data_IF_573902412038
#
_entry.id   IF_573902412038
#
_cell.length_a   1.000
_cell.length_b   1.000
_cell.length_c   1.000
_cell.angle_alpha   90.00
_cell.angle_beta   90.00
_cell.angle_gamma   90.00
#
_symmetry.space_group_name_H-M   'P 1'
#
loop_
_entity.id
_entity.type
_entity.pdbx_description
1 polymer ?
#
# COMPACT_ATOMS: atom_id res chain seq x y z
N UNK A 1 43.25 -25.33 37.54
CA UNK A 1 43.76 -25.79 36.70
C UNK A 1 43.17 -26.93 35.43
N UNK A 2 43.06 -26.62 34.67
CA UNK A 2 43.82 -26.43 33.14
C UNK A 2 43.80 -25.16 32.42
N UNK A 3 44.51 -24.45 31.74
CA UNK A 3 44.55 -24.24 30.52
C UNK A 3 43.49 -23.37 29.76
N UNK A 4 44.32 -21.90 29.56
CA UNK A 4 44.89 -21.47 28.52
C UNK A 4 44.39 -22.11 26.92
N UNK A 5 43.84 -21.72 26.27
CA UNK A 5 44.31 -20.96 25.17
C UNK A 5 43.15 -20.40 24.27
N UNK A 6 43.12 -19.53 23.26
CA UNK A 6 42.03 -19.18 22.25
C UNK A 6 42.37 -19.58 21.13
N UNK A 7 41.54 -20.07 20.17
CA UNK A 7 41.66 -19.89 18.62
C UNK A 7 40.28 -19.30 18.75
N UNK A 8 40.64 -17.67 18.03
CA UNK A 8 41.35 -17.79 16.70
C UNK A 8 41.54 -18.40 15.84
N UNK A 9 40.51 -17.95 15.21
CA UNK A 9 40.54 -18.00 13.61
C UNK A 9 40.06 -17.06 13.08
N UNK A 10 39.76 -15.83 13.17
CA UNK A 10 40.96 -15.60 11.94
C UNK A 10 41.02 -16.18 10.69
N UNK A 11 39.69 -15.46 10.16
CA UNK A 11 39.47 -15.56 8.97
C UNK A 11 37.81 -15.04 8.56
N UNK A 12 37.57 -13.70 8.73
CA UNK A 12 37.61 -13.14 7.20
C UNK A 12 37.57 -13.60 6.12
N UNK A 13 35.94 -14.10 6.14
CA UNK A 13 35.18 -14.47 5.26
C UNK A 13 34.66 -13.32 4.28
N UNK A 14 35.99 -12.31 3.56
CA UNK A 14 35.46 -11.58 2.77
C UNK A 14 33.98 -11.88 2.38
N UNK A 15 33.05 -10.76 2.53
CA UNK A 15 31.78 -10.84 1.49
C UNK A 15 31.97 -10.75 0.02
N UNK A 16 31.84 -11.83 -0.56
CA UNK A 16 31.51 -12.64 -1.61
C UNK A 16 30.15 -11.66 -1.77
N UNK A 17 29.64 -10.47 -2.31
CA UNK A 17 28.67 -9.84 -2.74
C UNK A 17 28.54 -10.97 -4.19
N UNK A 18 27.45 -11.89 -3.80
CA UNK A 18 27.63 -12.74 -4.90
C UNK A 18 26.25 -12.63 -5.28
N UNK A 19 25.41 -11.04 -5.11
CA UNK A 19 24.85 -10.24 -6.21
C UNK A 19 25.09 -10.47 -7.36
N UNK A 20 24.68 -10.99 -8.75
CA UNK A 20 24.19 -9.90 -10.00
C UNK A 20 25.41 -10.21 -10.40
N UNK A 21 25.33 -11.10 -11.07
CA UNK A 21 26.10 -10.96 -12.62
C UNK A 21 24.81 -11.13 -13.57
N UNK A 22 23.67 -10.16 -13.25
CA UNK A 22 22.61 -10.21 -14.04
C UNK A 22 22.56 -10.71 -15.53
N UNK A 23 23.32 -9.97 -16.46
CA UNK A 23 23.69 -10.55 -17.73
C UNK A 23 24.90 -10.99 -18.38
N UNK A 24 25.65 -11.68 -18.41
CA UNK A 24 27.42 -11.96 -18.92
C UNK A 24 27.61 -10.96 -20.17
N UNK A 25 26.32 -10.97 -21.19
CA UNK A 25 26.40 -10.31 -22.36
C UNK A 25 26.12 -8.93 -22.44
N UNK A 26 25.63 -8.65 -21.66
CA UNK A 26 25.38 -6.86 -20.85
C UNK A 26 26.61 -6.15 -20.37
N UNK A 27 27.36 -7.37 -19.65
CA UNK A 27 28.81 -6.88 -19.20
C UNK A 27 30.25 -6.41 -20.33
N UNK A 28 29.72 -7.55 -21.31
CA UNK A 28 30.69 -7.10 -22.31
C UNK A 28 30.23 -6.06 -23.76
N UNK A 29 28.90 -5.80 -23.47
CA UNK A 29 28.40 -4.78 -24.34
C UNK A 29 27.90 -5.55 -25.55
N UNK A 30 27.73 -6.70 -25.58
CA UNK A 30 27.67 -7.49 -26.80
C UNK A 30 26.06 -8.30 -26.47
N UNK A 31 25.38 -8.52 -27.69
CA UNK A 31 24.28 -9.25 -28.26
C UNK A 31 24.33 -10.73 -27.94
N UNK A 32 23.25 -11.35 -27.06
CA UNK A 32 23.14 -12.59 -26.85
C UNK A 32 23.56 -13.58 -27.85
N UNK A 33 23.21 -13.27 -29.10
CA UNK A 33 23.46 -13.93 -30.48
C UNK A 33 24.90 -13.58 -31.11
N UNK A 34 26.07 -13.06 -29.95
CA UNK A 34 27.40 -13.07 -30.62
C UNK A 34 28.11 -14.09 -30.60
N UNK A 35 28.50 -14.42 -31.88
CA UNK A 35 30.08 -14.63 -32.59
C UNK A 35 31.38 -14.63 -31.11
N UNK A 36 32.00 -16.26 -31.19
CA UNK A 36 33.17 -16.19 -30.48
C UNK A 36 34.32 -15.02 -31.00
N UNK A 37 34.22 -14.54 -32.36
CA UNK A 37 35.50 -13.74 -32.65
C UNK A 37 34.77 -12.38 -31.64
N UNK A 38 33.34 -12.05 -31.92
CA UNK A 38 33.02 -10.39 -31.28
C UNK A 38 33.18 -10.53 -29.82
N UNK A 39 32.85 -11.40 -28.95
CA UNK A 39 33.20 -11.71 -27.63
C UNK A 39 35.07 -11.40 -27.70
N UNK A 40 35.10 -12.34 -28.26
CA UNK A 40 36.96 -12.56 -27.87
C UNK A 40 37.38 -10.64 -28.21
N UNK A 41 37.12 -10.06 -29.01
CA UNK A 41 37.30 -8.43 -29.86
C UNK A 41 36.67 -7.10 -28.24
N UNK A 42 35.86 -7.76 -27.81
CA UNK A 42 35.39 -7.26 -26.98
C UNK A 42 35.60 -7.33 -25.50
N UNK A 43 36.31 -8.44 -24.85
CA UNK A 43 37.10 -8.97 -24.11
C UNK A 43 38.47 -7.98 -23.32
N UNK A 44 38.99 -7.75 -25.11
CA UNK A 44 40.31 -6.92 -25.25
C UNK A 44 40.34 -6.00 -25.27
N UNK A 45 38.83 -5.15 -25.54
CA UNK A 45 38.96 -4.01 -25.33
C UNK A 45 38.73 -3.43 -23.96
N UNK A 46 37.72 -3.88 -23.42
CA UNK A 46 37.66 -3.95 -21.42
C UNK A 46 38.76 -4.57 -20.69
N UNK A 47 39.88 -5.31 -21.02
CA UNK A 47 40.63 -5.69 -20.76
C UNK A 47 42.55 -4.80 -20.79
N UNK A 48 41.87 -3.72 -21.29
CA UNK A 48 42.30 -2.67 -21.54
C UNK A 48 42.80 -1.44 -20.91
N UNK A 49 41.12 -1.56 -20.73
CA UNK A 49 40.62 -0.05 -19.69
C UNK A 49 40.39 -0.38 -18.53
N UNK A 50 40.54 -1.86 -18.41
CA UNK A 50 40.54 -2.08 -16.63
C UNK A 50 41.86 -3.01 -16.04
N UNK A 51 43.07 -2.82 -17.04
CA UNK A 51 44.17 -3.04 -16.77
C UNK A 51 44.65 -2.53 -15.45
N UNK A 52 45.16 -3.69 -14.36
CA UNK A 52 45.58 -3.60 -12.82
C UNK A 52 46.43 -1.88 -13.00
N UNK A 53 47.53 -2.26 -13.91
CA UNK A 53 48.47 -1.27 -13.68
C UNK A 53 48.44 0.31 -14.46
N UNK A 54 47.15 0.44 -15.01
CA UNK A 54 46.89 1.66 -15.57
C UNK A 54 45.72 2.37 -14.37
N UNK A 55 44.93 1.43 -13.71
CA UNK A 55 43.69 1.67 -12.57
C UNK A 55 43.62 1.01 -11.95
N UNK A 56 44.41 1.51 -10.74
CA UNK A 56 44.77 0.93 -9.76
C UNK A 56 43.37 0.28 -8.78
N UNK A 57 42.59 1.04 -9.10
CA UNK A 57 41.01 1.03 -8.55
C UNK A 57 39.97 -0.06 -8.87
N UNK A 58 40.35 -0.87 -10.20
CA UNK A 58 39.37 -1.65 -10.78
C UNK A 58 39.76 -2.96 -11.27
N UNK A 59 40.69 -3.50 -10.14
CA UNK A 59 40.68 -5.03 -9.89
C UNK A 59 39.48 -6.03 -10.17
N UNK A 60 38.62 -5.76 -9.16
CA UNK A 60 37.50 -6.38 -8.68
C UNK A 60 36.40 -6.41 -10.59
N UNK A 61 36.50 -5.54 -11.50
CA UNK A 61 35.95 -5.26 -13.03
C UNK A 61 36.49 -6.01 -13.46
N UNK A 62 37.95 -6.12 -13.35
CA UNK A 62 39.22 -7.20 -14.18
C UNK A 62 38.62 -8.57 -14.00
N UNK A 63 38.76 -9.44 -12.61
CA UNK A 63 37.86 -10.39 -12.39
C UNK A 63 36.88 -10.94 -12.77
N UNK A 64 35.84 -9.94 -12.54
CA UNK A 64 34.39 -9.99 -13.26
C UNK A 64 34.64 -9.84 -14.73
N UNK A 65 35.55 -9.81 -15.64
CA UNK A 65 35.50 -9.64 -17.08
C UNK A 65 36.35 -11.34 -17.43
N UNK A 66 37.26 -11.47 -16.74
CA UNK A 66 38.16 -12.58 -16.59
C UNK A 66 36.75 -13.83 -16.57
N UNK A 67 36.00 -14.14 -15.50
CA UNK A 67 35.16 -14.67 -15.13
C UNK A 67 34.20 -14.86 -16.13
N UNK A 68 33.68 -13.97 -16.71
CA UNK A 68 32.61 -13.79 -17.69
C UNK A 68 33.49 -14.01 -19.10
N UNK A 69 34.76 -13.62 -19.46
CA UNK A 69 35.58 -14.45 -20.57
C UNK A 69 35.55 -15.88 -20.73
N UNK A 70 35.56 -16.44 -19.28
CA UNK A 70 35.89 -17.86 -19.07
C UNK A 70 34.80 -18.55 -19.21
N UNK A 71 33.23 -18.22 -19.06
CA UNK A 71 32.06 -19.10 -19.39
C UNK A 71 31.60 -18.71 -20.50
N UNK A 72 31.91 -17.36 -21.39
CA UNK A 72 31.63 -17.60 -22.80
C UNK A 72 32.30 -17.56 -23.86
N UNK A 73 33.39 -18.21 -23.68
CA UNK A 73 34.75 -18.40 -24.32
C UNK A 73 34.78 -20.03 -24.44
N UNK A 74 33.82 -21.20 -23.77
CA UNK A 74 33.70 -22.45 -23.90
C UNK A 74 32.22 -22.59 -24.21
N UNK A 75 32.24 -23.42 -25.62
CA UNK A 75 30.53 -24.15 -26.11
C UNK A 75 29.51 -24.52 -25.17
N UNK A 76 30.43 -25.40 -24.10
CA UNK A 76 29.63 -25.70 -23.40
C UNK A 76 29.20 -25.51 -22.22
N UNK A 77 29.94 -24.20 -21.49
CA UNK A 77 29.92 -23.39 -20.11
C UNK A 77 28.66 -22.58 -21.22
N UNK A 78 28.56 -21.69 -22.55
CA UNK A 78 28.03 -20.97 -22.90
C UNK A 78 26.59 -21.35 -23.12
N UNK A 79 26.91 -22.57 -23.64
CA UNK A 79 24.91 -23.42 -23.62
C UNK A 79 24.35 -23.38 -22.58
N UNK A 80 25.22 -23.71 -21.76
CA UNK A 80 24.59 -24.16 -20.38
C UNK A 80 23.72 -22.86 -20.10
N UNK A 81 24.60 -21.50 -20.04
CA UNK A 81 24.44 -20.08 -19.58
C UNK A 81 23.23 -19.80 -20.30
N UNK A 82 23.13 -19.90 -21.73
CA UNK A 82 22.64 -19.44 -22.64
C UNK A 82 20.12 -20.70 -22.51
N UNK A 83 20.79 -21.52 -22.12
CA UNK A 83 19.29 -22.12 -21.51
C UNK A 83 19.23 -21.35 -20.36
N UNK A 84 19.99 -20.78 -19.28
CA UNK A 84 19.25 -20.71 -17.59
C UNK A 84 18.71 -19.09 -18.12
N UNK A 85 19.28 -18.71 -19.06
CA UNK A 85 19.43 -16.63 -19.47
C UNK A 85 17.93 -16.65 -19.93
N UNK A 86 17.68 -18.02 -21.03
CA UNK A 86 16.32 -17.79 -22.01
C UNK A 86 15.20 -17.91 -20.65
N UNK A 87 15.07 -19.26 -19.80
CA UNK A 87 14.39 -19.03 -18.75
C UNK A 87 14.53 -18.31 -17.38
N UNK A 88 15.51 -17.49 -17.00
CA UNK A 88 15.67 -16.50 -16.38
C UNK A 88 15.18 -15.58 -16.61
N UNK A 89 14.93 -15.05 -17.64
CA UNK A 89 14.57 -13.61 -18.57
C UNK A 89 13.16 -13.43 -18.80
N UNK A 90 12.30 -14.78 -18.86
CA UNK A 90 11.05 -15.04 -19.10
C UNK A 90 10.82 -14.79 -17.55
N UNK A 91 11.44 -15.89 -16.80
CA UNK A 91 10.63 -15.70 -15.36
C UNK A 91 10.40 -14.42 -15.00
N UNK A 92 11.55 -13.58 -14.97
CA UNK A 92 11.93 -12.07 -14.98
C UNK A 92 10.79 -11.06 -15.12
N UNK A 93 10.17 -10.86 -16.45
CA UNK A 93 9.32 -10.23 -17.74
C UNK A 93 7.74 -11.09 -16.58
N UNK A 94 7.98 -12.01 -16.75
CA UNK A 94 6.87 -12.78 -15.92
C UNK A 94 6.69 -12.09 -14.43
N UNK A 95 7.66 -12.31 -13.59
CA UNK A 95 7.41 -11.73 -12.25
C UNK A 95 7.34 -10.21 -12.31
N UNK A 96 7.64 -9.05 -13.05
CA UNK A 96 7.60 -8.01 -13.51
C UNK A 96 6.00 -7.59 -14.00
N UNK A 97 5.56 -8.63 -14.99
CA UNK A 97 3.83 -8.66 -15.28
C UNK A 97 3.04 -8.27 -13.72
N UNK A 98 3.56 -9.93 -13.16
CA UNK A 98 2.50 -9.91 -12.00
C UNK A 98 2.70 -9.30 -11.12
N UNK A 99 4.00 -8.12 -11.12
CA UNK A 99 3.94 -7.12 -9.89
C UNK A 99 3.34 -5.81 -10.11
N UNK A 100 3.27 -5.48 -11.46
CA UNK A 100 2.21 -4.72 -12.20
C UNK A 100 0.97 -4.79 -11.98
N UNK A 101 0.25 -6.49 -12.26
CA UNK A 101 -1.24 -6.12 -11.98
C UNK A 101 -1.19 -6.87 -10.80
N UNK A 102 -0.35 -7.30 -9.78
CA UNK A 102 -0.95 -6.88 -8.43
C UNK A 102 -1.00 -5.69 -7.61
N UNK A 103 -0.02 -4.79 -8.31
CA UNK A 103 -0.01 -3.26 -8.22
C UNK A 103 -1.86 -2.70 -8.58
N UNK A 104 -2.11 -2.95 -9.51
CA UNK A 104 -3.12 -2.49 -10.28
C UNK A 104 -4.45 -2.92 -9.75
N UNK A 105 -4.22 -4.43 -9.51
CA UNK A 105 -5.17 -4.61 -8.24
C UNK A 105 -5.46 -3.64 -6.95
N UNK A 106 -4.72 -3.96 -6.50
CA UNK A 106 -4.01 -2.72 -4.77
C UNK A 106 -5.05 -1.87 -5.13
N UNK A 107 -4.47 -1.04 -6.38
CA UNK A 107 -5.05 0.34 -7.05
C UNK A 107 -6.44 0.38 -6.89
N UNK A 108 -7.05 -0.65 -7.57
CA UNK A 108 -8.65 -0.89 -7.97
C UNK A 108 -9.05 -0.96 -6.31
N UNK A 109 -8.83 -1.96 -5.63
CA UNK A 109 -9.28 -2.45 -4.28
C UNK A 109 -9.27 -1.15 -3.87
N UNK A 110 -8.62 -0.46 -3.73
CA UNK A 110 -8.59 0.89 -2.67
C UNK A 110 -9.47 1.71 -3.23
N UNK A 111 -9.48 1.83 -4.66
CA UNK A 111 -10.49 2.94 -5.30
C UNK A 111 -12.01 2.45 -4.81
N UNK A 112 -12.48 1.48 -4.94
CA UNK A 112 -13.54 0.60 -4.69
C UNK A 112 -13.81 0.92 -3.01
N UNK A 113 -13.18 0.44 -2.08
CA UNK A 113 -13.12 0.64 -1.00
C UNK A 113 -13.72 2.48 -0.32
N UNK A 114 -13.06 3.11 -1.27
CA UNK A 114 -13.19 4.37 -1.26
C UNK A 114 -14.34 4.93 -1.75
N UNK A 115 -15.12 4.33 -3.00
CA UNK A 115 -16.12 4.50 -3.20
C UNK A 115 -17.23 3.95 -2.31
N UNK A 116 -17.39 3.29 -1.42
CA UNK A 116 -17.77 2.59 -0.43
C UNK A 116 -18.10 3.05 0.29
N UNK A 117 -17.06 3.49 1.12
CA UNK A 117 -16.31 4.46 1.72
C UNK A 117 -17.51 5.85 2.08
N UNK A 118 -17.52 6.68 0.40
CA UNK A 118 -18.30 7.61 0.54
C UNK A 118 -19.08 7.58 0.47
N UNK A 119 -20.29 6.72 -0.10
CA UNK A 119 -21.72 6.26 -0.17
C UNK A 119 -21.83 6.27 1.08
N UNK A 120 -21.62 5.67 2.03
CA UNK A 120 -21.66 4.95 3.46
C UNK A 120 -22.02 6.45 4.17
N UNK A 121 -20.66 7.11 4.14
CA UNK A 121 -20.93 8.36 4.82
C UNK A 121 -21.97 9.58 4.36
N UNK A 122 -22.56 9.62 2.83
CA UNK A 122 -22.72 10.34 2.32
C UNK A 122 -24.53 9.89 3.06
N UNK A 123 -24.82 8.28 2.95
CA UNK A 123 -25.94 7.64 3.59
C UNK A 123 -26.26 8.20 5.10
N UNK A 124 -24.87 7.86 5.66
CA UNK A 124 -24.96 8.19 7.39
C UNK A 124 -25.67 10.05 7.33
N UNK A 125 -24.92 10.51 6.48
CA UNK A 125 -25.37 12.07 6.73
C UNK A 125 -26.39 12.58 6.35
N UNK A 126 -27.18 11.67 5.28
CA UNK A 126 -28.70 11.72 4.86
C UNK A 126 -29.85 11.38 6.02
N UNK A 127 -29.04 10.07 6.79
CA UNK A 127 -29.86 9.70 7.85
C UNK A 127 -30.08 10.86 9.34
N UNK A 128 -28.80 11.23 9.58
CA UNK A 128 -28.55 12.12 10.43
C UNK A 128 -29.18 13.56 10.03
N UNK A 129 -29.50 13.98 8.65
CA UNK A 129 -30.18 15.10 8.66
C UNK A 129 -31.82 14.81 8.71
N UNK A 130 -32.36 13.31 8.67
CA UNK A 130 -33.55 12.94 8.62
C UNK A 130 -34.04 12.96 10.17
N UNK A 131 -32.81 12.81 11.41
CA UNK A 131 -32.83 12.33 12.25
C UNK A 131 -33.32 14.15 13.46
N UNK A 132 -32.31 14.40 12.83
CA UNK A 132 -32.77 16.29 13.12
C UNK A 132 -33.41 16.90 12.52
N UNK A 133 -34.12 16.37 11.41
CA UNK A 133 -35.59 17.04 10.93
C UNK A 133 -36.78 16.75 12.03
N UNK A 134 -36.61 15.11 12.21
CA UNK A 134 -37.41 14.52 13.14
C UNK A 134 -37.19 15.22 14.55
N UNK A 135 -36.21 15.50 14.85
CA UNK A 135 -36.19 15.81 16.63
C UNK A 135 -36.97 17.32 16.41
N UNK A 136 -36.54 18.46 15.27
CA UNK A 136 -36.92 19.53 15.13
C UNK A 136 -38.75 19.31 14.56
N UNK A 137 -39.44 18.83 14.09
CA UNK A 137 -40.67 18.56 13.94
C UNK A 137 -41.54 17.85 15.21
N UNK A 138 -40.54 16.87 16.07
CA UNK A 138 -41.32 16.72 17.39
C UNK A 138 -41.43 17.30 18.68
N UNK A 139 -41.79 18.62 18.59
CA UNK A 139 -42.09 19.37 20.25
C UNK A 139 -43.49 19.46 20.60
N UNK A 140 -44.69 18.61 19.67
CA UNK A 140 -45.86 18.92 19.23
C UNK A 140 -46.20 17.38 20.37
N UNK A 141 -45.38 16.63 20.51
CA UNK A 141 -45.93 15.51 21.25
C UNK A 141 -44.80 15.07 22.62
N UNK A 142 -44.02 16.15 23.45
CA UNK A 142 -44.05 16.09 25.02
C UNK A 142 -44.66 16.95 25.58
N UNK A 143 -45.61 17.83 25.58
CA UNK A 143 -46.37 17.90 26.43
C UNK A 143 -47.94 16.75 26.63
N UNK A 144 -46.99 15.99 27.90
CA UNK A 144 -47.90 15.19 28.25
C UNK A 144 -49.72 15.35 28.36
N UNK A 145 -50.27 14.02 27.71
CA UNK A 145 -51.70 14.68 27.70
C UNK A 145 -51.99 14.70 28.88
N UNK A 146 -51.31 14.75 30.13
CA UNK A 146 -52.24 15.45 31.56
C UNK A 146 -51.89 16.83 31.88
N UNK A 147 -50.82 17.46 30.60
CA UNK A 147 -50.62 19.28 31.02
C UNK A 147 -51.51 19.85 29.77
N UNK A 148 -52.22 18.76 28.94
CA UNK A 148 -53.06 19.66 28.23
C UNK A 148 -54.42 19.31 28.20
N UNK A 149 -54.51 18.16 29.80
CA UNK A 149 -56.21 18.19 30.00
C UNK A 149 -56.02 18.68 31.45
N UNK A 150 -54.95 19.22 32.14
CA UNK A 150 -55.12 19.93 33.25
C UNK A 150 -55.38 21.59 32.91
N UNK A 151 -54.93 21.69 31.92
CA UNK A 151 -55.28 23.13 31.82
C UNK A 151 -56.96 23.19 31.05
N UNK A 152 -56.88 22.33 30.34
CA UNK A 152 -58.70 22.10 29.55
C UNK A 152 -59.86 22.35 31.15
N UNK A 153 -59.21 21.12 32.12
CA UNK A 153 -60.07 20.94 33.10
C UNK A 153 -59.93 22.59 34.18
N UNK A 154 -58.78 23.14 33.85
CA UNK A 154 -58.53 24.47 35.14
C UNK A 154 -60.12 25.20 34.43
N UNK A 155 -59.57 25.68 32.68
CA UNK A 155 -60.57 26.75 31.92
C UNK A 155 -61.56 26.49 32.25
N UNK A 156 -62.27 25.24 32.26
CA UNK A 156 -63.64 25.16 32.47
C UNK A 156 -64.36 25.40 33.45
N UNK A 157 -63.56 24.91 35.00
CA UNK A 157 -63.48 25.11 36.46
C UNK A 157 -64.05 26.70 36.50
N UNK A 158 -63.01 27.32 36.01
CA UNK A 158 -62.97 29.14 36.18
C UNK A 158 -63.98 29.90 35.33
N UNK A 159 -64.32 29.22 34.19
CA UNK A 159 -65.59 29.95 33.57
C UNK A 159 -66.85 29.62 34.34
N UNK A 160 -67.18 28.12 34.57
CA UNK A 160 -68.33 27.79 35.54
C UNK A 160 -68.28 28.80 36.53
N UNK A 161 -67.05 29.16 37.87
CA UNK A 161 -66.83 29.63 38.99
C UNK A 161 -67.03 31.36 38.73
N UNK A 162 -66.77 31.71 37.60
CA UNK A 162 -67.22 33.15 36.56
C UNK A 162 -68.84 33.25 36.90
N UNK A 163 -69.49 32.05 36.01
CA UNK A 163 -70.80 32.09 35.64
C UNK A 163 -71.46 32.33 36.85
N UNK A 164 -70.88 31.44 37.81
CA UNK A 164 -71.97 31.60 39.29
C UNK A 164 -72.08 32.49 39.68
N UNK A 165 -70.81 33.07 40.48
CA UNK A 165 -70.16 34.22 40.92
C UNK A 165 -71.30 35.54 40.13
N UNK A 166 -71.27 35.62 38.94
CA UNK A 166 -71.91 36.77 38.71
C UNK A 166 -73.82 36.50 38.79
N UNK A 167 -74.32 35.56 38.31
CA UNK A 167 -75.71 35.03 39.40
C UNK A 167 -75.92 35.26 40.42
N UNK A 168 -74.49 35.31 41.56
CA UNK A 168 -74.77 35.49 43.03
C UNK A 168 -75.18 37.27 43.42
N UNK A 169 -74.80 37.55 42.14
CA UNK A 169 -74.68 39.53 42.40
C UNK A 169 -76.04 40.29 41.60
N UNK A 170 -76.76 39.63 41.45
CA UNK A 170 -78.23 39.73 40.74
C UNK A 170 -79.55 39.58 41.35
N UNK A 171 -79.47 39.09 42.80
CA UNK A 171 -80.48 39.12 43.52
C UNK A 171 -81.15 40.36 44.16
N UNK A 172 -81.83 40.61 43.77
CA UNK A 172 -82.31 42.15 44.56
C UNK A 172 -82.50 41.91 46.42
N UNK A 173 -81.72 42.22 46.83
CA UNK A 173 -82.52 42.53 48.53
C UNK A 173 -83.76 43.47 48.19
N UNK A 174 -84.93 42.55 48.58
CA UNK A 174 -85.70 43.53 48.62
C UNK A 174 -87.09 42.71 49.15
#
# INVERSE_FOLDING_TARGET
MTSTSPLAFASEEAGMDSGQWEDYYAFLGVDVGANASVIRKAYKRLALLYHPDKNEGRKDQFQKLQAVYEVLSDEAKKRTYDSSYSRNRSEEEMRELRRREAAEIRKLRKAREERIKREEAKRKKEEEHKRNELQRVAPYCRGSIHACMHTYIHAHIVTCTHSYSTKKKSQPTG
#
